data_IF_297166734679
#
_entry.id   IF_297166734679
#
_cell.length_a   1.000
_cell.length_b   1.000
_cell.length_c   1.000
_cell.angle_alpha   90.00
_cell.angle_beta   90.00
_cell.angle_gamma   90.00
#
_symmetry.space_group_name_H-M   'P 1'
#
loop_
_entity.id
_entity.type
_entity.pdbx_description
1 polymer ?
#
# COMPACT_ATOMS: atom_id res chain seq x y z
N UNK A 1 -0.70 6.02 -3.70
CA UNK A 1 -0.34 5.45 -2.63
C UNK A 1 1.60 5.67 -1.74
N UNK A 2 2.32 5.59 -2.61
CA UNK A 2 3.61 6.23 -2.57
C UNK A 2 3.32 8.24 -2.02
N UNK A 3 2.49 8.81 -3.30
CA UNK A 3 3.04 10.09 -3.42
C UNK A 3 1.77 10.42 -1.58
N UNK A 4 0.84 9.68 -1.25
CA UNK A 4 0.53 9.55 0.17
C UNK A 4 1.47 9.43 1.50
N UNK A 5 2.67 8.52 1.27
CA UNK A 5 3.60 8.05 1.89
C UNK A 5 4.65 9.48 2.34
N UNK A 6 4.66 10.08 1.09
CA UNK A 6 5.62 11.28 0.70
C UNK A 6 5.10 12.11 1.08
N UNK A 7 3.83 12.65 1.12
CA UNK A 7 3.08 13.69 1.62
C UNK A 7 3.09 13.97 3.28
N UNK A 8 2.52 12.91 3.94
CA UNK A 8 2.73 12.51 5.29
C UNK A 8 4.02 12.50 6.21
N UNK A 9 4.92 11.81 5.05
CA UNK A 9 6.26 12.30 5.46
C UNK A 9 6.99 13.49 5.69
N UNK A 10 6.97 14.63 4.62
CA UNK A 10 6.38 16.03 4.52
C UNK A 10 5.75 16.78 5.57
N UNK A 11 4.56 16.28 5.63
CA UNK A 11 3.99 16.88 7.05
C UNK A 11 4.90 16.51 8.60
N UNK A 12 5.46 15.42 8.59
CA UNK A 12 6.19 15.24 9.83
C UNK A 12 7.36 15.53 10.11
N UNK A 13 7.96 16.70 8.82
CA UNK A 13 9.03 17.20 8.78
C UNK A 13 10.18 17.20 8.05
N UNK A 14 10.05 15.90 7.23
CA UNK A 14 10.69 15.35 6.13
C UNK A 14 11.27 16.68 4.98
N UNK A 15 12.40 16.71 4.30
CA UNK A 15 12.25 17.81 3.17
C UNK A 15 11.81 16.85 1.73
N UNK A 16 11.37 17.74 1.13
CA UNK A 16 10.52 17.14 -0.30
C UNK A 16 11.49 15.69 -0.61
N UNK A 17 12.68 16.13 -0.77
CA UNK A 17 14.02 15.35 -1.85
C UNK A 17 13.65 13.50 -0.15
N UNK A 18 14.20 13.93 0.69
CA UNK A 18 14.12 12.94 2.07
C UNK A 18 13.01 11.91 1.66
N UNK A 19 11.49 12.74 1.86
CA UNK A 19 10.49 12.36 1.61
C UNK A 19 9.68 11.12 0.58
N UNK A 20 10.60 11.65 -0.99
CA UNK A 20 10.12 10.73 -2.08
C UNK A 20 11.39 9.65 -1.87
N UNK A 21 12.77 10.16 -1.65
CA UNK A 21 13.47 8.68 -1.67
C UNK A 21 13.15 8.05 -0.39
N UNK A 22 12.65 7.97 0.44
CA UNK A 22 12.48 6.93 1.72
C UNK A 22 10.83 6.30 1.32
N UNK A 23 10.07 7.04 0.73
CA UNK A 23 8.97 6.62 0.72
C UNK A 23 8.89 5.52 -0.62
N UNK A 24 9.81 5.81 -1.93
CA UNK A 24 10.25 5.24 -2.91
C UNK A 24 10.57 4.08 -2.33
N UNK A 25 11.92 3.74 -1.82
CA UNK A 25 12.80 2.88 -0.92
C UNK A 25 11.61 1.74 -0.13
N UNK A 26 10.64 2.51 1.28
CA UNK A 26 10.23 1.87 1.58
C UNK A 26 9.29 0.89 0.85
N UNK A 27 8.29 1.63 -0.32
CA UNK A 27 7.86 0.51 -1.09
C UNK A 27 8.24 -0.17 -1.78
N UNK A 28 9.63 -0.47 -2.17
CA UNK A 28 10.13 -0.87 -2.86
C UNK A 28 10.90 -2.11 -2.01
N UNK A 29 11.33 -1.85 -0.78
CA UNK A 29 12.18 -3.02 -0.01
C UNK A 29 11.30 -3.80 0.15
N UNK A 30 9.42 -3.57 0.78
CA UNK A 30 8.60 -4.09 0.97
C UNK A 30 8.28 -4.98 0.02
N UNK A 31 7.98 -4.73 -1.03
CA UNK A 31 7.38 -5.31 -1.99
C UNK A 31 8.58 -6.37 -2.76
N UNK A 32 9.72 -6.04 -2.54
CA UNK A 32 10.97 -6.72 -3.15
C UNK A 32 10.84 -8.03 -1.51
N UNK A 33 10.63 -7.50 -0.32
CA UNK A 33 11.04 -8.94 0.23
C UNK A 33 9.91 -9.78 0.28
N UNK A 34 8.56 -9.02 0.18
CA UNK A 34 7.55 -10.17 -0.51
C UNK A 34 7.39 -10.81 -1.36
N UNK A 35 7.97 -10.55 -2.51
CA UNK A 35 8.56 -11.37 -3.62
C UNK A 35 9.62 -12.56 -3.82
N UNK A 36 10.34 -12.22 -2.82
CA UNK A 36 11.66 -13.30 -2.34
C UNK A 36 11.54 -14.13 -1.65
N UNK A 37 10.01 -13.84 -0.45
CA UNK A 37 9.83 -14.80 0.53
C UNK A 37 9.00 -15.47 0.39
N UNK A 38 9.20 -16.86 1.01
CA UNK A 38 8.34 -18.01 1.14
C UNK A 38 7.29 -18.12 2.01
N UNK A 39 7.90 -17.08 3.19
CA UNK A 39 6.93 -16.65 4.21
C UNK A 39 5.67 -15.44 3.65
N UNK A 40 4.50 -16.11 4.24
CA UNK A 40 3.35 -15.14 4.14
C UNK A 40 3.65 -13.72 4.28
N UNK A 41 3.03 -13.04 3.43
CA UNK A 41 2.91 -11.68 3.75
C UNK A 41 2.27 -10.83 5.01
N UNK A 42 1.69 -11.51 5.34
CA UNK A 42 0.87 -11.09 6.87
C UNK A 42 1.86 -11.60 8.31
N UNK A 43 2.54 -12.44 7.71
CA UNK A 43 3.60 -12.73 9.09
C UNK A 43 4.84 -12.01 8.44
N UNK A 44 5.31 -12.00 7.36
CA UNK A 44 6.24 -10.50 7.62
C UNK A 44 6.16 -9.48 8.01
N UNK A 45 4.59 -8.84 7.88
CA UNK A 45 4.27 -7.60 8.65
C UNK A 45 4.05 -8.11 9.83
N UNK A 46 3.67 -9.19 10.73
CA UNK A 46 4.11 -9.43 12.00
C UNK A 46 5.67 -9.20 13.05
N UNK A 47 6.43 -9.97 11.87
CA UNK A 47 7.88 -9.86 11.89
C UNK A 47 8.47 -8.28 12.01
N UNK A 48 7.48 -7.40 11.86
CA UNK A 48 8.33 -6.23 12.16
C UNK A 48 7.30 -5.25 12.94
N UNK A 49 6.41 -5.80 13.55
CA UNK A 49 5.11 -5.31 14.39
C UNK A 49 5.36 -5.70 15.83
N UNK A 50 6.31 -4.69 16.62
CA UNK A 50 6.10 -5.37 17.92
C UNK A 50 4.93 -4.73 18.80
N UNK A 51 4.50 -5.73 20.04
CA UNK A 51 3.35 -5.41 20.66
C UNK A 51 3.38 -4.16 21.07
N UNK A 52 2.75 -2.87 21.08
CA UNK A 52 2.85 -1.36 21.54
C UNK A 52 3.94 -0.69 21.11
N UNK A 53 4.28 -1.49 20.29
CA UNK A 53 5.31 -0.65 18.98
C UNK A 53 4.05 0.89 18.25
N UNK A 54 5.42 1.26 17.32
CA UNK A 54 4.99 2.71 16.43
C UNK A 54 4.49 1.64 15.38
N UNK A 55 4.86 1.19 14.61
CA UNK A 55 4.33 0.06 13.27
C UNK A 55 2.72 -0.52 13.66
N UNK A 56 2.72 -0.86 15.16
CA UNK A 56 1.40 -1.20 15.23
C UNK A 56 0.39 -0.12 15.57
N UNK A 57 0.91 1.14 15.75
CA UNK A 57 -0.14 2.08 15.87
C UNK A 57 -0.63 2.79 14.43
N UNK A 58 0.43 2.03 13.76
CA UNK A 58 0.57 2.90 12.39
C UNK A 58 -0.69 2.16 11.61
N UNK A 59 -0.05 0.65 11.70
CA UNK A 59 -1.35 -0.58 11.39
C UNK A 59 -2.70 -0.27 11.57
N UNK A 60 -3.01 -0.04 12.99
CA UNK A 60 -4.19 -0.11 13.76
C UNK A 60 -4.64 1.12 12.89
N UNK A 61 -4.27 2.37 12.95
CA UNK A 61 -4.40 3.55 12.48
C UNK A 61 -5.18 3.14 10.45
N UNK A 62 -4.44 2.44 10.14
CA UNK A 62 -4.42 2.17 8.34
C UNK A 62 -5.93 1.45 8.83
N UNK A 63 -6.09 0.23 9.71
CA UNK A 63 -7.12 -0.69 9.61
C UNK A 63 -8.44 0.29 9.91
N UNK A 64 -8.60 0.95 10.82
CA UNK A 64 -9.81 1.81 11.46
C UNK A 64 -10.11 3.03 9.97
N UNK A 65 -9.17 3.11 9.46
CA UNK A 65 -9.17 3.58 8.12
C UNK A 65 -9.75 3.12 7.32
N UNK A 66 -9.54 1.61 7.24
CA UNK A 66 -10.51 0.40 6.32
C UNK A 66 -9.63 0.14 4.64
N UNK A 67 -8.33 1.21 5.29
CA UNK A 67 -7.43 1.12 3.82
C UNK A 67 -7.30 -0.57 3.02
N UNK A 68 -7.55 -1.52 3.43
CA UNK A 68 -7.71 -3.16 2.78
C UNK A 68 -9.05 -2.68 2.31
N UNK A 69 -10.12 -2.51 2.70
CA UNK A 69 -10.97 -2.72 1.72
C UNK A 69 -11.32 -1.66 0.85
N UNK A 70 -10.58 -0.24 1.05
CA UNK A 70 -10.36 0.91 0.27
C UNK A 70 -10.09 0.15 -1.47
N UNK A 71 -8.65 -0.70 -0.75
CA UNK A 71 -8.14 -1.10 -1.93
C UNK A 71 -8.94 -2.32 -2.82
N UNK A 72 -9.87 -3.24 -2.19
CA UNK A 72 -10.38 -4.15 -3.17
C UNK A 72 -11.45 -3.66 -3.65
N UNK A 73 -12.31 -2.60 -3.30
CA UNK A 73 -13.46 -1.70 -3.64
C UNK A 73 -12.43 -1.27 -4.99
N UNK A 74 -11.46 -0.74 -4.94
CA UNK A 74 -10.85 -0.20 -6.07
C UNK A 74 -10.58 -0.87 -7.31
N UNK A 75 -10.20 -1.95 -6.62
CA UNK A 75 -9.70 -3.09 -7.47
C UNK A 75 -11.13 -3.95 -8.58
N UNK A 76 -12.50 -3.71 -7.37
CA UNK A 76 -13.71 -4.11 -7.95
C UNK A 76 -13.86 -3.06 -9.04
N UNK A 77 -13.95 -2.07 -8.75
CA UNK A 77 -14.42 -0.99 -9.94
C UNK A 77 -13.43 -0.77 -11.04
N UNK A 78 -12.26 -1.02 -11.23
CA UNK A 78 -11.61 -1.45 -12.07
C UNK A 78 -11.53 -2.51 -13.04
N UNK A 79 -11.90 -3.59 -12.36
CA UNK A 79 -12.54 -4.86 -13.06
C UNK A 79 -13.93 -4.38 -13.78
N UNK A 80 -14.68 -3.97 -13.29
CA UNK A 80 -16.01 -3.84 -13.68
C UNK A 80 -16.23 -3.13 -15.24
N UNK A 81 -15.39 -1.99 -14.86
CA UNK A 81 -14.64 -0.95 -15.80
C UNK A 81 -13.82 -1.77 -17.74
N UNK A 82 -13.14 -2.84 -17.05
CA UNK A 82 -12.48 -3.82 -18.09
C UNK A 82 -13.38 -4.19 -18.58
N UNK A 83 -14.04 -4.59 -18.43
CA UNK A 83 -15.41 -5.92 -18.62
C UNK A 83 -16.15 -4.92 -19.55
N UNK A 84 -16.57 -4.07 -19.83
CA UNK A 84 -17.54 -2.93 -20.45
C UNK A 84 -16.64 -2.72 -21.51
N UNK A 85 -15.29 -2.39 -21.28
CA UNK A 85 -14.45 -1.65 -22.38
C UNK A 85 -14.71 -3.66 -23.44
N UNK A 86 -14.36 -4.03 -22.51
CA UNK A 86 -14.00 -5.48 -23.51
C UNK A 86 -15.03 -6.04 -24.63
N UNK A 87 -16.71 -5.73 -23.95
CA UNK A 87 -17.99 -5.88 -24.41
C UNK A 87 -18.09 -5.31 -25.62
N UNK A 88 -17.61 -3.78 -24.95
CA UNK A 88 -17.67 -2.66 -26.23
C UNK A 88 -16.98 -3.17 -27.44
N UNK A 89 -15.68 -2.94 -27.07
CA UNK A 89 -14.71 -3.73 -28.54
C UNK A 89 -14.89 -5.21 -29.12
N UNK A 90 -15.99 -5.84 -28.11
CA UNK A 90 -15.79 -7.22 -29.11
C UNK A 90 -17.05 -7.55 -29.72
N UNK A 91 -17.90 -5.71 -29.52
CA UNK A 91 -19.15 -5.74 -30.72
C UNK A 91 -18.83 -4.84 -32.08
N UNK A 92 -17.63 -4.76 -31.81
CA UNK A 92 -17.03 -3.96 -33.32
C UNK A 92 -16.44 -4.87 -34.22
#
# INVERSE_FOLDING_TARGET
>A
LIEALQAAAVALGLNEAQAKQLSIATFKGASQLAAMSTTPVETLRAQVTSKGGTTEQGILSLEASQVKLSILLAAQQAEKRAKIMGDELGKS
#
